data_IF_474096571536
#
_entry.id   IF_474096571536
#
_cell.length_a   1.000
_cell.length_b   1.000
_cell.length_c   1.000
_cell.angle_alpha   90.00
_cell.angle_beta   90.00
_cell.angle_gamma   90.00
#
_symmetry.space_group_name_H-M   'P 1'
#
loop_
_entity.id
_entity.type
_entity.pdbx_description
1 polymer ?
#
# COMPACT_ATOMS: atom_id res chain seq x y z
N UNK A 1 6.12 -16.65 -4.01
CA UNK A 1 6.65 -14.98 -3.67
C UNK A 1 6.69 -15.10 -2.24
N UNK A 2 7.84 -14.55 -1.35
CA UNK A 2 8.10 -14.64 -0.11
C UNK A 2 7.16 -13.07 0.51
N UNK A 3 6.68 -13.68 2.10
CA UNK A 3 6.21 -12.34 2.65
C UNK A 3 6.57 -12.57 4.05
N UNK A 4 6.71 -10.98 4.64
CA UNK A 4 7.40 -11.31 5.54
C UNK A 4 7.04 -9.92 6.34
N UNK A 5 6.13 -10.39 7.81
CA UNK A 5 5.77 -8.88 8.73
C UNK A 5 6.37 -8.76 9.73
N UNK A 6 6.19 -7.12 9.67
CA UNK A 6 6.62 -6.46 10.81
C UNK A 6 5.41 -5.63 11.40
N UNK A 7 5.30 -6.21 13.06
CA UNK A 7 3.94 -5.76 13.38
C UNK A 7 4.77 -5.01 14.72
N UNK A 8 4.21 -3.83 15.18
CA UNK A 8 4.39 -3.03 16.64
C UNK A 8 3.38 -1.60 16.17
N UNK A 9 3.21 -1.05 17.41
CA UNK A 9 2.72 0.20 17.38
C UNK A 9 3.41 1.26 16.58
N UNK A 10 2.79 2.18 16.37
CA UNK A 10 3.84 3.51 15.98
C UNK A 10 4.79 4.13 16.61
N UNK A 11 6.16 4.17 15.86
CA UNK A 11 7.09 4.59 16.63
C UNK A 11 7.81 3.58 17.27
N UNK A 12 7.69 2.01 16.80
CA UNK A 12 8.86 1.21 17.41
C UNK A 12 9.61 1.10 16.04
N UNK A 13 9.43 2.39 15.48
CA UNK A 13 10.99 1.70 14.29
C UNK A 13 10.39 0.93 13.18
N UNK A 14 9.63 0.71 12.55
CA UNK A 14 9.28 -0.50 11.68
C UNK A 14 9.93 0.22 10.39
N UNK A 15 8.84 1.23 10.06
CA UNK A 15 9.93 2.44 8.76
C UNK A 15 10.99 2.34 8.73
N UNK A 16 11.83 2.28 9.83
CA UNK A 16 13.36 3.13 9.69
C UNK A 16 13.98 1.70 9.38
N UNK A 17 13.47 0.30 9.84
CA UNK A 17 13.85 -1.00 9.44
C UNK A 17 13.83 -1.05 8.08
N UNK A 18 12.85 -0.94 7.64
CA UNK A 18 11.91 -1.15 5.67
C UNK A 18 13.06 -0.72 5.46
N UNK A 19 13.24 0.31 5.41
CA UNK A 19 13.62 1.62 4.47
C UNK A 19 15.21 1.62 4.40
N UNK A 20 15.90 0.58 5.32
CA UNK A 20 17.35 0.21 5.66
C UNK A 20 17.34 -0.97 4.71
N UNK A 21 16.23 -1.82 5.16
CA UNK A 21 16.07 -2.93 4.61
C UNK A 21 16.19 -3.40 3.40
N UNK A 22 15.17 -2.61 2.39
CA UNK A 22 14.78 -2.76 1.18
C UNK A 22 15.82 -2.65 -0.09
N UNK A 23 16.67 -0.82 0.03
CA UNK A 23 18.20 -1.06 -0.83
C UNK A 23 19.17 -2.45 -0.62
N UNK A 24 19.21 -2.59 0.46
CA UNK A 24 20.26 -4.16 0.54
C UNK A 24 19.49 -5.27 -0.15
N UNK A 25 18.20 -5.34 -0.03
CA UNK A 25 17.54 -6.40 -0.86
C UNK A 25 17.61 -6.15 -2.58
N UNK A 26 17.42 -4.88 -2.87
CA UNK A 26 17.43 -4.65 -4.24
C UNK A 26 18.61 -4.70 -4.83
N UNK A 27 19.89 -4.49 -3.91
CA UNK A 27 21.63 -4.48 -4.84
C UNK A 27 21.62 -6.12 -4.39
N UNK A 28 20.81 -7.13 -4.21
CA UNK A 28 20.74 -8.49 -4.40
C UNK A 28 19.90 -9.09 -5.52
N UNK A 29 19.20 -7.79 -6.54
CA UNK A 29 18.61 -8.68 -7.59
C UNK A 29 17.31 -8.76 -7.30
N UNK A 30 17.16 -8.45 -5.96
CA UNK A 30 15.28 -8.69 -5.68
C UNK A 30 14.79 -7.72 -6.08
N UNK A 31 13.49 -8.22 -6.33
CA UNK A 31 12.36 -7.00 -6.55
C UNK A 31 11.70 -6.95 -5.24
N UNK A 32 11.52 -6.00 -4.67
CA UNK A 32 10.66 -5.82 -3.30
C UNK A 32 9.68 -4.61 -3.16
N UNK A 33 8.21 -5.11 -3.03
CA UNK A 33 6.88 -4.60 -2.63
C UNK A 33 6.58 -4.48 -1.05
N UNK A 34 6.12 -3.63 -0.72
CA UNK A 34 5.46 -3.55 0.52
C UNK A 34 3.91 -2.91 0.72
N UNK A 35 3.08 -3.36 1.67
CA UNK A 35 2.00 -3.61 1.99
C UNK A 35 1.88 -2.69 3.87
N UNK A 36 1.23 -1.38 3.51
CA UNK A 36 1.31 -1.13 4.87
C UNK A 36 -0.36 -1.06 5.11
N UNK A 37 -0.16 -1.57 6.40
CA UNK A 37 -1.82 -2.12 6.78
C UNK A 37 -2.21 -0.98 7.96
N UNK A 38 -3.17 -0.08 7.90
CA UNK A 38 -3.35 1.12 8.62
C UNK A 38 -4.89 0.41 9.25
N UNK A 39 -4.57 0.80 10.64
CA UNK A 39 -5.69 1.13 11.17
C UNK A 39 -6.71 1.67 11.24
N UNK A 40 -6.47 3.08 11.30
CA UNK A 40 -7.40 4.39 11.01
C UNK A 40 -7.39 4.81 9.20
N UNK A 41 -8.32 5.50 9.43
CA UNK A 41 -8.46 5.73 7.56
C UNK A 41 -7.61 6.67 7.12
N UNK A 42 -6.42 6.06 5.67
CA UNK A 42 -6.04 7.22 5.30
C UNK A 42 -6.44 7.87 4.29
N UNK A 43 -5.81 9.04 3.94
CA UNK A 43 -5.76 9.62 2.51
C UNK A 43 -4.81 10.00 1.67
N UNK A 44 -4.81 9.70 0.56
CA UNK A 44 -3.79 9.78 -0.16
C UNK A 44 -4.00 10.99 -1.42
N UNK A 45 -5.40 11.15 -1.43
CA UNK A 45 -5.65 12.41 -1.80
C UNK A 45 -6.61 13.45 -1.03
N UNK A 46 -6.24 14.79 -1.25
CA UNK A 46 -6.42 16.09 -0.10
C UNK A 46 -7.68 16.62 -0.90
N UNK A 47 -8.87 17.20 0.34
CA UNK A 47 -9.72 18.27 -0.46
C UNK A 47 -9.72 18.96 -1.56
N UNK A 48 -10.00 19.16 -2.36
CA UNK A 48 -10.11 20.34 -3.09
C UNK A 48 -8.91 19.42 -4.52
N UNK A 49 -9.04 17.97 -4.86
CA UNK A 49 -8.06 17.75 -5.47
C UNK A 49 -9.30 16.60 -6.52
N UNK A 50 -8.97 17.04 -7.82
CA UNK A 50 -9.91 16.45 -8.55
C UNK A 50 -10.01 14.38 -8.12
N UNK A 51 -9.22 14.34 -7.75
CA UNK A 51 -9.77 12.69 -7.99
C UNK A 51 -10.32 12.12 -5.89
N UNK A 52 -10.43 13.69 -5.46
CA UNK A 52 -10.81 13.33 -3.93
C UNK A 52 -12.62 13.42 -4.81
N UNK A 53 -12.98 14.40 -5.73
CA UNK A 53 -14.03 14.98 -6.47
C UNK A 53 -14.66 13.63 -6.86
N UNK A 54 -13.76 13.00 -7.64
CA UNK A 54 -14.10 11.84 -8.28
C UNK A 54 -14.69 10.52 -7.13
N UNK A 55 -13.98 10.98 -6.25
CA UNK A 55 -14.47 9.74 -4.89
C UNK A 55 -15.54 9.93 -4.13
N UNK A 56 -16.02 11.37 -3.94
CA UNK A 56 -17.19 12.04 -3.18
C UNK A 56 -18.32 12.29 -4.15
N UNK A 57 -17.53 12.16 -5.50
CA UNK A 57 -19.32 12.08 -6.29
C UNK A 57 -19.97 10.30 -7.12
N UNK A 58 -18.99 9.48 -6.10
CA UNK A 58 -19.73 7.92 -6.30
C UNK A 58 -18.43 6.77 -7.03
N UNK A 59 -17.61 7.46 -7.42
CA UNK A 59 -16.29 6.60 -8.13
C UNK A 59 -16.13 5.46 -7.26
N UNK A 60 -16.13 4.21 -7.91
CA UNK A 60 -16.15 3.06 -7.43
C UNK A 60 -14.71 2.92 -7.31
N UNK A 61 -13.60 3.22 -8.10
CA UNK A 61 -12.31 3.38 -8.00
C UNK A 61 -11.81 4.47 -8.70
N UNK A 62 -10.32 5.51 -8.03
CA UNK A 62 -10.53 6.07 -8.88
C UNK A 62 -8.38 6.11 -9.36
N UNK A 63 -8.28 6.28 -10.92
CA UNK A 63 -6.53 5.84 -11.26
C UNK A 63 -6.46 7.20 -11.11
N UNK A 64 -4.99 7.52 -10.67
CA UNK A 64 -4.50 8.76 -10.69
C UNK A 64 -2.90 8.33 -11.79
N UNK A 65 -2.72 8.59 -12.88
CA UNK A 65 -1.58 8.15 -13.30
C UNK A 65 -0.64 9.40 -13.87
N UNK A 66 0.67 8.83 -13.95
CA UNK A 66 1.92 10.10 -14.60
C UNK A 66 2.42 8.98 -15.40
N UNK A 67 3.46 9.67 -16.22
CA UNK A 67 4.23 8.95 -16.52
C UNK A 67 5.10 8.23 -15.97
N UNK A 68 5.56 7.97 -14.86
CA UNK A 68 6.23 7.75 -13.70
C UNK A 68 5.55 6.71 -13.02
N UNK A 69 4.73 7.01 -12.00
CA UNK A 69 3.83 5.69 -11.59
C UNK A 69 2.39 6.29 -11.87
N UNK A 70 1.89 5.03 -11.09
CA UNK A 70 0.20 5.27 -10.72
C UNK A 70 -0.12 4.92 -9.53
N UNK A 71 -1.26 5.16 -9.09
CA UNK A 71 -2.01 4.59 -8.38
C UNK A 71 -3.46 3.92 -8.47
N UNK A 72 -4.08 3.48 -7.51
CA UNK A 72 -5.44 2.52 -7.65
C UNK A 72 -6.47 2.98 -6.28
N UNK A 73 -7.35 3.83 -6.26
CA UNK A 73 -8.14 4.16 -4.96
C UNK A 73 -9.03 3.35 -4.89
N UNK A 74 -9.36 2.05 -4.21
CA UNK A 74 -10.78 1.40 -4.42
C UNK A 74 -11.23 1.78 -2.89
N UNK A 75 -13.06 2.39 -3.72
CA UNK A 75 -13.59 2.34 -2.09
C UNK A 75 -14.51 1.78 -1.12
N UNK A 76 -14.26 0.87 -0.16
CA UNK A 76 -14.66 -0.18 -0.10
C UNK A 76 -16.31 0.53 0.65
N UNK A 77 -16.55 1.45 0.88
CA UNK A 77 -17.60 1.66 0.92
C UNK A 77 -18.63 0.64 2.24
N UNK A 78 -19.69 -0.21 1.06
CA UNK A 78 -20.39 -1.12 2.11
C UNK A 78 -19.39 -2.26 1.87
N UNK A 79 -18.53 -2.38 1.12
CA UNK A 79 -17.71 -3.80 1.28
C UNK A 79 -17.25 -4.24 2.68
N UNK A 80 -16.95 -5.49 3.09
CA UNK A 80 -15.94 -5.52 4.49
C UNK A 80 -14.54 -5.43 3.72
N UNK A 81 -13.61 -5.05 4.62
CA UNK A 81 -11.96 -5.11 4.76
C UNK A 81 -11.81 -6.07 4.46
N UNK A 82 -10.84 -5.94 2.87
CA UNK A 82 -10.13 -6.62 2.40
C UNK A 82 -9.05 -7.65 3.36
N UNK A 83 -9.40 -9.08 3.29
CA UNK A 83 -7.99 -9.70 4.22
C UNK A 83 -7.04 -9.50 3.54
N UNK A 84 -5.79 -10.47 4.09
CA UNK A 84 -4.49 -10.08 3.24
C UNK A 84 -4.04 -11.21 2.19
N UNK A 85 -4.56 -12.01 2.22
CA UNK A 85 -4.87 -12.66 0.95
C UNK A 85 -5.00 -12.19 -0.43
N UNK A 86 -6.81 -11.50 0.10
CA UNK A 86 -7.32 -10.42 -1.45
C UNK A 86 -6.54 -9.45 -1.67
N UNK A 87 -5.40 -8.75 -0.77
CA UNK A 87 -4.64 -7.52 -0.77
C UNK A 87 -3.84 -8.08 -1.62
N UNK A 88 -2.77 -9.29 -1.43
CA UNK A 88 -2.04 -9.56 -2.30
C UNK A 88 -2.09 -10.17 -3.79
N UNK A 89 -3.54 -10.39 -3.93
CA UNK A 89 -3.38 -10.64 -5.38
C UNK A 89 -3.52 -9.77 -5.85
N UNK A 90 -3.63 -8.58 -5.80
CA UNK A 90 -3.58 -7.42 -6.29
C UNK A 90 -2.23 -6.52 -6.64
N UNK A 91 -0.94 -7.29 -6.26
CA UNK A 91 0.34 -7.23 -6.28
C UNK A 91 1.30 -7.68 -7.70
N UNK A 92 1.60 -7.01 -8.42
CA UNK A 92 2.54 -7.54 -9.08
C UNK A 92 3.25 -9.19 -8.69
N UNK A 93 3.44 -10.00 -9.16
CA UNK A 93 4.36 -11.02 -8.24
C UNK A 93 5.87 -10.02 -8.57
N UNK A 94 6.52 -10.31 -7.22
CA UNK A 94 8.15 -10.23 -6.74
C UNK A 94 8.63 -11.29 -5.80
N UNK A 95 9.16 -10.94 -5.93
CA UNK A 95 10.08 -12.25 -4.68
C UNK A 95 9.72 -12.09 -3.44
N UNK A 96 9.81 -10.33 -2.80
CA UNK A 96 9.49 -10.75 -1.34
C UNK A 96 8.59 -9.19 -1.38
N UNK A 97 7.58 -9.70 -0.19
CA UNK A 97 6.68 -8.15 0.21
C UNK A 97 6.78 -8.66 1.52
N UNK A 98 7.35 -6.88 2.23
CA UNK A 98 7.12 -6.76 3.31
C UNK A 98 6.16 -5.95 3.85
N UNK A 99 5.60 -6.75 4.80
CA UNK A 99 4.17 -5.93 5.45
C UNK A 99 4.71 -5.33 6.70
N UNK A 100 3.95 -3.95 6.58
CA UNK A 100 4.34 -3.02 7.65
C UNK A 100 2.66 -3.48 8.84
N UNK A 101 2.42 -3.62 9.43
CA UNK A 101 1.19 -3.55 10.58
C UNK A 101 1.33 -2.20 11.65
N UNK A 102 0.79 -1.84 12.06
CA UNK A 102 0.11 -0.55 13.26
C UNK A 102 -0.31 -1.80 14.40
#
# INVERSE_FOLDING_TARGET
MRIIGLAGWSGSGKTTLITKVIPRLIARGLKVSTLKHAHHGFDVDHPGKDSFFHREAGATEVIISSAKRFAILHELRAEPEWDLPALLAKITPVELVLIEEN
#
